data_IF_462668647826
#
_entry.id   IF_462668647826
#
_cell.length_a   1.000
_cell.length_b   1.000
_cell.length_c   1.000
_cell.angle_alpha   90.00
_cell.angle_beta   90.00
_cell.angle_gamma   90.00
#
_symmetry.space_group_name_H-M   'P 1'
#
loop_
_entity.id
_entity.type
_entity.pdbx_description
1 polymer ?
#
# COMPACT_ATOMS: atom_id res chain seq x y z
N UNK A 1 1.72 -6.60 15.18
CA UNK A 1 2.13 -6.62 13.63
C UNK A 1 0.65 -5.18 13.12
N UNK A 2 0.97 -4.59 12.57
CA UNK A 2 -0.32 -3.85 11.81
C UNK A 2 -0.47 -4.35 10.43
N UNK A 3 -1.42 -4.06 9.71
CA UNK A 3 -2.20 -4.44 8.39
C UNK A 3 -3.16 -3.59 7.92
N UNK A 4 -2.62 -2.85 6.84
CA UNK A 4 -3.95 -1.47 6.09
C UNK A 4 -4.71 -2.66 5.09
N UNK A 5 -5.91 -3.47 5.81
CA UNK A 5 -6.71 -3.35 5.03
C UNK A 5 -7.25 -2.98 3.13
N UNK A 6 -7.38 -1.92 3.24
CA UNK A 6 -7.66 -0.81 2.65
C UNK A 6 -7.04 -0.34 1.93
N UNK A 7 -5.31 -1.20 1.79
CA UNK A 7 -4.54 -1.21 0.93
C UNK A 7 -4.43 -2.41 0.00
N UNK A 8 -3.81 -4.16 0.62
CA UNK A 8 -4.06 -4.76 0.32
C UNK A 8 -4.92 -6.18 0.34
N UNK A 9 -6.25 -5.60 0.97
CA UNK A 9 -6.84 -6.53 1.02
C UNK A 9 -8.32 -6.26 0.34
N UNK A 10 -8.42 -4.90 -0.83
CA UNK A 10 -9.05 -4.45 -1.30
C UNK A 10 -10.78 -4.09 -0.98
N UNK A 11 -10.46 -3.66 0.63
CA UNK A 11 -11.77 -3.35 1.59
C UNK A 11 -11.53 -1.63 1.29
N UNK A 12 -13.02 -1.11 1.73
CA UNK A 12 -13.00 0.48 1.84
C UNK A 12 -12.00 0.88 2.45
N UNK A 13 -12.02 2.54 2.39
CA UNK A 13 -11.26 3.10 3.63
C UNK A 13 -12.29 3.56 4.89
N UNK A 14 -12.36 3.56 5.87
CA UNK A 14 -10.95 2.69 6.74
C UNK A 14 -10.88 1.71 7.29
N UNK A 15 -9.89 0.64 6.91
CA UNK A 15 -9.88 -0.87 7.43
C UNK A 15 -8.55 -1.17 7.86
N UNK A 16 -8.48 -0.22 9.13
CA UNK A 16 -6.81 -0.56 10.15
C UNK A 16 -7.27 -1.97 10.98
N UNK A 17 -6.38 -3.25 11.00
CA UNK A 17 -6.08 -4.67 11.33
C UNK A 17 -4.76 -4.42 12.46
N UNK A 18 -4.56 -4.79 13.55
CA UNK A 18 -3.68 -4.76 14.82
C UNK A 18 -3.75 -6.68 15.11
N UNK A 19 -2.38 -6.87 15.14
CA UNK A 19 -2.57 -8.47 15.06
C UNK A 19 -1.60 -8.25 16.71
N UNK A 20 -1.94 -8.40 17.87
CA UNK A 20 -1.60 -8.28 19.12
C UNK A 20 -1.35 -9.92 19.91
N UNK A 21 -0.38 -10.16 20.51
CA UNK A 21 -0.13 -11.48 20.95
C UNK A 21 -0.36 -11.23 22.77
N UNK A 22 -0.35 -10.07 23.00
CA UNK A 22 -0.62 -9.61 24.51
C UNK A 22 -1.81 -8.74 24.75
N UNK A 23 -3.12 -9.62 25.06
CA UNK A 23 -4.21 -9.24 25.28
C UNK A 23 -4.36 -7.77 26.65
N UNK A 24 -3.65 -8.30 27.38
CA UNK A 24 -3.76 -7.73 28.68
C UNK A 24 -3.18 -6.16 28.40
N UNK A 25 -1.94 -6.01 27.71
CA UNK A 25 -1.43 -4.40 27.52
C UNK A 25 -2.36 -4.55 26.53
N UNK A 26 -2.95 -4.97 25.12
CA UNK A 26 -4.15 -4.18 24.41
C UNK A 26 -5.27 -3.61 25.49
N UNK A 27 -5.77 -4.54 26.28
CA UNK A 27 -6.87 -4.20 26.67
C UNK A 27 -6.40 -2.68 27.85
N UNK A 28 -5.75 -3.17 28.33
CA UNK A 28 -5.45 -1.84 29.38
C UNK A 28 -5.06 -0.60 29.06
N UNK A 29 -4.14 -0.76 27.36
CA UNK A 29 -4.05 0.40 26.78
C UNK A 29 -5.46 1.41 26.43
N UNK A 30 -6.20 0.40 25.54
CA UNK A 30 -7.77 0.86 25.29
C UNK A 30 -9.12 1.19 26.07
N UNK A 31 -8.94 0.36 27.19
CA UNK A 31 -9.67 1.02 28.14
C UNK A 31 -10.40 1.86 28.97
N UNK A 32 -11.58 2.24 28.59
CA UNK A 32 -12.19 3.43 29.09
C UNK A 32 -12.48 3.81 30.78
N UNK A 33 -12.66 4.48 31.69
CA UNK A 33 -13.56 4.71 32.99
C UNK A 33 -14.52 5.66 32.28
N UNK A 34 -16.12 4.80 32.86
CA UNK A 34 -16.99 5.91 33.04
C UNK A 34 -17.79 5.00 34.46
N UNK A 35 -18.78 6.22 34.95
CA UNK A 35 -19.28 5.71 35.95
C UNK A 35 -20.47 4.79 35.72
N UNK A 36 -21.00 5.02 34.34
CA UNK A 36 -21.87 4.07 33.26
C UNK A 36 -21.68 3.10 32.68
N UNK A 37 -20.14 2.83 32.65
CA UNK A 37 -19.23 1.73 31.55
C UNK A 37 -19.81 0.12 32.89
N UNK A 38 -19.97 -0.90 32.49
CA UNK A 38 -19.79 -1.83 33.19
C UNK A 38 -19.31 -3.04 32.45
N UNK A 39 -17.83 -3.68 32.67
CA UNK A 39 -17.38 -4.41 32.26
C UNK A 39 -18.01 -5.63 32.50
N UNK A 40 -18.35 -7.06 31.42
CA UNK A 40 -18.90 -8.25 31.66
C UNK A 40 -17.53 -9.51 31.87
N UNK A 41 -17.89 -10.68 32.01
CA UNK A 41 -17.13 -11.63 31.96
C UNK A 41 -16.89 -11.99 30.41
N UNK A 42 -17.94 -11.43 29.51
CA UNK A 42 -17.38 -11.63 27.55
C UNK A 42 -16.63 -10.80 26.93
N UNK A 43 -16.38 -10.72 25.86
CA UNK A 43 -15.60 -10.05 25.27
C UNK A 43 -15.97 -8.60 24.96
N UNK A 44 -15.84 -7.50 25.27
CA UNK A 44 -16.28 -6.74 24.88
C UNK A 44 -15.40 -6.10 24.12
N UNK A 45 -16.02 -5.60 22.51
CA UNK A 45 -15.50 -4.61 21.65
C UNK A 45 -14.67 -3.70 21.60
N UNK A 46 -15.68 -2.48 22.72
CA UNK A 46 -15.04 -1.44 23.09
C UNK A 46 -13.26 -1.77 23.42
N UNK A 47 -12.90 -2.64 24.22
CA UNK A 47 -12.02 -3.21 24.80
C UNK A 47 -10.91 -3.75 23.50
N UNK A 48 -11.05 -3.21 22.31
CA UNK A 48 -10.13 -3.62 21.41
C UNK A 48 -10.31 -2.75 20.42
N UNK A 49 -10.18 -1.73 20.90
CA UNK A 49 -10.70 -0.36 19.52
C UNK A 49 -10.37 0.81 20.39
N UNK A 50 -9.70 2.26 19.45
CA UNK A 50 -9.46 2.90 20.29
C UNK A 50 -10.89 3.75 20.36
N UNK A 51 -11.90 3.95 19.48
CA UNK A 51 -12.90 4.03 19.97
C UNK A 51 -14.26 3.38 20.04
N UNK A 52 -14.85 3.89 21.17
CA UNK A 52 -16.37 3.00 21.95
C UNK A 52 -17.12 2.51 20.31
N UNK A 53 -17.62 3.90 20.17
CA UNK A 53 -18.90 3.41 18.94
C UNK A 53 -18.00 4.28 17.80
N UNK A 54 -18.71 3.25 16.65
CA UNK A 54 -17.81 3.14 15.24
C UNK A 54 -18.63 2.28 14.43
N UNK A 55 -17.53 2.98 13.23
CA UNK A 55 -18.43 2.15 11.78
C UNK A 55 -17.51 0.97 12.14
N UNK A 56 -18.34 -0.13 11.85
CA UNK A 56 -18.27 -1.42 12.00
C UNK A 56 -17.40 -2.08 10.86
N UNK A 57 -16.42 -1.90 10.55
CA UNK A 57 -15.43 -1.69 9.69
C UNK A 57 -14.94 -2.87 8.83
N UNK A 58 -15.25 -3.93 10.22
CA UNK A 58 -14.91 -5.87 10.02
C UNK A 58 -16.15 -6.09 9.48
N UNK A 59 -17.37 -5.37 8.94
CA UNK A 59 -18.25 -6.15 7.73
C UNK A 59 -17.65 -6.38 6.18
N UNK A 60 -16.84 -5.35 6.36
CA UNK A 60 -15.98 -5.08 4.55
C UNK A 60 -14.72 -6.13 4.58
N UNK A 61 -13.72 -6.30 5.55
CA UNK A 61 -13.24 -7.07 5.68
C UNK A 61 -13.38 -8.58 5.84
N UNK A 62 -14.37 -9.16 6.68
CA UNK A 62 -15.38 -10.18 6.50
C UNK A 62 -15.93 -10.59 5.19
N UNK A 63 -16.76 -10.04 4.76
CA UNK A 63 -16.99 -10.29 3.30
C UNK A 63 -16.18 -10.31 1.84
N UNK A 64 -14.82 -9.60 2.43
CA UNK A 64 -13.58 -10.13 1.41
C UNK A 64 -13.24 -11.26 1.64
N UNK A 65 -13.00 -10.94 3.06
CA UNK A 65 -12.74 -12.79 3.78
C UNK A 65 -13.32 -14.01 3.15
N UNK A 66 -14.45 -13.83 3.42
CA UNK A 66 -15.47 -14.46 2.93
C UNK A 66 -15.37 -14.63 1.85
N UNK A 67 -15.51 -14.03 0.93
CA UNK A 67 -15.72 -14.11 -0.50
C UNK A 67 -14.21 -14.92 -1.36
N UNK A 68 -13.51 -13.98 -1.45
CA UNK A 68 -12.08 -14.93 -1.79
C UNK A 68 -11.65 -16.17 -1.25
N UNK A 69 -11.78 -16.48 0.79
CA UNK A 69 -11.25 -17.60 0.70
C UNK A 69 -9.47 -17.60 0.87
N UNK A 70 -9.21 -18.15 1.63
CA UNK A 70 -7.45 -18.45 1.71
C UNK A 70 -6.76 -18.29 0.70
N UNK A 71 -7.30 -18.77 -0.27
CA UNK A 71 -6.71 -19.39 -1.57
C UNK A 71 -6.36 -18.01 -2.32
N UNK A 72 -8.19 -16.89 -2.60
CA UNK A 72 -8.29 -16.06 -3.33
C UNK A 72 -7.48 -14.67 -2.46
N UNK A 73 -7.54 -15.04 -0.97
CA UNK A 73 -6.49 -13.74 -0.34
C UNK A 73 -4.75 -13.89 -0.95
N UNK A 74 -4.69 -15.48 -1.03
CA UNK A 74 -3.32 -15.58 -0.84
C UNK A 74 -2.74 -15.04 -2.50
N UNK A 75 -3.88 -15.46 -3.52
CA UNK A 75 -3.84 -14.98 -4.73
C UNK A 75 -3.23 -13.32 -5.41
N UNK A 76 -4.38 -12.33 -4.52
CA UNK A 76 -4.42 -11.33 -4.24
C UNK A 76 -3.14 -10.62 -4.13
N UNK A 77 -2.79 -11.19 -2.61
CA UNK A 77 -1.21 -10.78 -1.96
C UNK A 77 -0.65 -10.93 -2.84
N UNK A 78 0.02 -12.22 -3.48
CA UNK A 78 1.14 -12.58 -4.46
C UNK A 78 1.13 -11.84 -5.48
N UNK A 79 -0.56 -11.73 -5.89
CA UNK A 79 -0.59 -11.13 -7.40
C UNK A 79 0.21 -9.89 -7.28
N UNK A 80 -0.43 -8.80 -6.10
CA UNK A 80 0.28 -7.39 -6.05
C UNK A 80 1.89 -7.45 -5.79
N UNK A 81 2.52 -8.14 -4.99
CA UNK A 81 3.92 -8.85 -5.08
C UNK A 81 4.45 -9.09 -6.44
N UNK A 82 4.00 -9.91 -7.45
CA UNK A 82 4.49 -10.24 -8.46
C UNK A 82 4.30 -9.28 -9.79
N UNK A 83 3.69 -8.33 -9.61
CA UNK A 83 3.09 -7.52 -10.43
C UNK A 83 4.43 -6.20 -10.49
N UNK A 84 4.70 -5.88 -8.42
CA UNK A 84 5.68 -4.68 -8.44
C UNK A 84 7.19 -5.62 -8.97
N UNK A 85 7.19 -6.95 -8.81
CA UNK A 85 8.54 -7.41 -9.35
C UNK A 85 8.56 -6.98 -10.87
N UNK A 86 7.83 -7.05 -11.29
CA UNK A 86 7.54 -7.24 -12.88
C UNK A 86 8.01 -5.54 -13.41
N UNK A 87 7.29 -5.03 -12.29
CA UNK A 87 7.54 -3.07 -12.43
C UNK A 87 8.46 -3.14 -12.30
N UNK A 88 9.22 -3.55 -11.44
CA UNK A 88 11.07 -2.87 -10.82
C UNK A 88 12.31 -3.64 -12.10
N UNK A 89 11.54 -4.84 -12.40
CA UNK A 89 12.41 -5.19 -13.59
C UNK A 89 12.27 -4.25 -15.01
N UNK A 90 11.20 -3.88 -15.85
CA UNK A 90 10.91 -3.83 -16.88
C UNK A 90 11.33 -2.51 -16.82
N UNK A 91 11.68 -1.61 -15.40
CA UNK A 91 11.89 0.05 -14.96
C UNK A 91 13.77 -0.03 -15.13
N UNK A 92 13.85 -1.06 -14.51
CA UNK A 92 15.27 -1.31 -14.50
C UNK A 92 15.96 -1.53 -15.85
N UNK A 93 15.15 -2.45 -16.62
CA UNK A 93 15.90 -2.53 -18.09
C UNK A 93 15.69 -1.41 -18.95
N UNK A 94 14.79 -0.55 -18.60
CA UNK A 94 14.52 1.08 -19.23
C UNK A 94 15.41 2.16 -18.52
N UNK A 95 16.67 1.55 -17.77
CA UNK A 95 17.81 2.55 -17.47
C UNK A 95 17.55 3.02 -15.73
N UNK A 96 16.26 3.01 -15.14
CA UNK A 96 16.23 3.20 -14.19
C UNK A 96 16.78 2.82 -12.94
N UNK A 97 17.39 3.64 -12.38
CA UNK A 97 17.60 2.71 -10.62
C UNK A 97 16.85 2.83 -9.61
N UNK A 98 16.92 1.43 -9.75
CA UNK A 98 15.78 0.48 -8.44
C UNK A 98 16.70 0.95 -7.11
N UNK A 99 16.16 1.27 -6.24
CA UNK A 99 17.03 1.28 -4.88
C UNK A 99 16.51 0.68 -3.93
N UNK A 100 15.37 -0.34 -3.79
CA UNK A 100 15.10 -1.15 -2.70
C UNK A 100 15.14 -2.25 -2.97
N UNK A 101 15.37 -3.58 -2.30
CA UNK A 101 14.74 -4.81 -2.56
C UNK A 101 13.44 -5.17 -2.61
N UNK A 102 13.10 -5.64 -3.55
CA UNK A 102 11.24 -5.40 -3.49
C UNK A 102 10.62 -6.72 -2.60
N UNK A 103 10.20 -6.72 -1.18
CA UNK A 103 10.11 -7.27 -0.74
C UNK A 103 8.10 -7.66 -0.43
N UNK A 104 8.00 -7.16 -1.17
CA UNK A 104 6.36 -6.81 -1.30
C UNK A 104 5.87 -5.90 -2.56
N UNK A 105 5.20 -4.82 -1.95
CA UNK A 105 3.86 -3.79 -3.31
C UNK A 105 4.77 -2.82 -3.12
N UNK A 106 6.05 -2.08 -3.01
CA UNK A 106 6.56 -1.25 -3.66
C UNK A 106 7.68 -1.34 -4.18
N UNK A 107 8.11 0.12 -5.13
CA UNK A 107 9.35 0.26 -5.70
C UNK A 107 9.64 1.27 -5.57
N UNK A 108 10.85 1.80 -5.19
CA UNK A 108 11.82 2.94 -4.98
C UNK A 108 12.87 3.06 -6.49
N UNK A 109 12.38 4.39 -7.31
CA UNK A 109 12.95 4.09 -8.24
C UNK A 109 13.74 5.91 -9.20
N UNK A 110 14.96 6.21 -8.97
CA UNK A 110 15.31 7.29 -9.49
C UNK A 110 16.10 7.37 -10.70
N UNK A 111 16.19 8.28 -11.00
CA UNK A 111 16.44 9.16 -12.13
C UNK A 111 18.41 9.11 -12.10
N UNK A 112 19.03 9.78 -13.01
CA UNK A 112 20.60 10.46 -13.12
C UNK A 112 20.75 11.35 -11.76
N UNK A 113 19.43 12.16 -11.57
CA UNK A 113 19.61 12.81 -10.77
C UNK A 113 18.24 13.73 -10.15
N UNK A 114 18.57 14.04 -9.23
CA UNK A 114 16.85 14.81 -8.72
C UNK A 114 16.06 15.51 -8.93
N UNK A 115 16.87 16.35 -9.74
CA UNK A 115 15.98 17.02 -10.91
C UNK A 115 15.33 16.36 -12.19
N UNK A 116 15.59 15.68 -12.67
CA UNK A 116 15.50 14.98 -13.84
C UNK A 116 14.61 13.60 -13.01
N UNK A 117 14.88 13.59 -11.76
CA UNK A 117 13.75 12.31 -10.94
C UNK A 117 12.82 13.37 -10.77
N UNK A 118 12.70 14.82 -10.41
CA UNK A 118 11.50 15.64 -10.34
C UNK A 118 10.52 15.59 -11.17
N UNK A 119 11.30 16.05 -12.35
CA UNK A 119 10.39 16.32 -13.83
C UNK A 119 9.80 15.07 -14.10
N UNK A 120 10.74 13.76 -13.51
CA UNK A 120 10.24 12.66 -14.49
C UNK A 120 8.99 12.65 -14.12
N UNK A 121 8.73 12.66 -12.50
CA UNK A 121 7.47 12.45 -11.95
C UNK A 121 6.47 13.75 -12.15
N UNK A 122 6.56 14.80 -12.67
CA UNK A 122 5.38 15.57 -12.64
C UNK A 122 5.11 15.26 -14.52
N UNK A 123 5.56 14.62 -15.13
CA UNK A 123 5.44 14.03 -16.38
C UNK A 123 4.85 13.03 -16.69
N UNK A 124 5.03 12.13 -15.51
CA UNK A 124 4.12 10.57 -15.17
C UNK A 124 2.42 11.14 -15.05
N UNK A 125 2.60 12.30 -14.07
CA UNK A 125 1.50 12.62 -12.73
C UNK A 125 0.70 13.05 -14.73
N UNK A 126 1.07 14.18 -14.84
CA UNK A 126 0.41 14.99 -16.34
C UNK A 126 -0.43 13.76 -17.47
N UNK A 127 0.88 12.61 -17.28
CA UNK A 127 0.03 11.46 -18.78
C UNK A 127 -0.89 10.84 -18.40
N UNK A 128 -1.54 11.09 -16.51
CA UNK A 128 -2.77 10.17 -16.42
C UNK A 128 -2.66 8.61 -16.34
N UNK A 129 -1.59 8.31 -17.34
CA UNK A 129 -1.61 6.85 -17.25
C UNK A 129 -1.69 6.08 -15.97
N UNK A 130 -0.49 6.49 -15.32
CA UNK A 130 -0.71 6.20 -13.93
C UNK A 130 -0.14 7.08 -13.12
N UNK A 131 -0.88 6.10 -11.70
CA UNK A 131 -0.12 7.82 -10.57
C UNK A 131 1.00 7.03 -9.45
N UNK A 132 1.67 7.51 -9.33
CA UNK A 132 2.73 7.71 -8.30
C UNK A 132 3.40 8.71 -7.33
N UNK A 133 3.62 8.39 -6.03
CA UNK A 133 4.47 9.81 -5.49
C UNK A 133 5.88 10.03 -5.42
N UNK A 134 6.00 11.33 -5.10
CA UNK A 134 7.55 11.09 -4.58
C UNK A 134 7.66 10.90 -3.05
N UNK A 135 9.08 10.27 -2.93
CA UNK A 135 9.88 10.80 -1.35
C UNK A 135 11.19 10.89 -1.47
N UNK A 136 11.58 10.96 -0.59
CA UNK A 136 13.10 11.21 -0.12
C UNK A 136 13.52 9.64 0.51
N UNK A 137 14.60 9.45 0.03
CA UNK A 137 15.35 8.12 0.47
C UNK A 137 16.64 8.27 0.64
N UNK A 138 17.48 7.95 1.05
CA UNK A 138 19.37 8.13 1.25
C UNK A 138 19.50 9.63 0.84
N UNK A 139 18.76 10.88 0.99
CA UNK A 139 19.03 12.26 0.44
C UNK A 139 18.76 12.10 -0.88
N UNK A 140 18.04 11.44 -1.76
CA UNK A 140 17.86 11.31 -2.80
C UNK A 140 16.26 11.47 -3.25
N UNK A 141 16.24 11.98 -3.93
CA UNK A 141 14.85 11.90 -4.39
C UNK A 141 14.11 11.09 -5.30
N UNK A 142 13.29 10.23 -4.92
CA UNK A 142 12.55 9.24 -5.60
C UNK A 142 11.39 9.21 -5.89
N UNK A 143 10.87 8.52 -7.01
CA UNK A 143 9.98 8.19 -7.17
C UNK A 143 9.31 6.71 -6.62
N UNK A 144 8.05 6.99 -5.73
CA UNK A 144 7.72 5.56 -4.78
C UNK A 144 6.58 4.96 -5.57
N UNK A 145 6.61 3.64 -6.11
CA UNK A 145 5.46 2.84 -7.03
C UNK A 145 5.22 2.03 -5.67
N UNK A 146 3.64 1.95 -6.03
CA UNK A 146 2.89 1.40 -4.75
C UNK A 146 1.71 0.21 -5.90
N UNK A 147 2.20 -0.73 -5.93
CA UNK A 147 0.46 -1.84 -6.35
C UNK A 147 -0.19 -1.72 -5.40
N UNK A 148 -1.61 -1.31 -5.54
CA UNK A 148 -2.53 -1.99 -4.66
C UNK A 148 -3.46 -2.37 -5.04
N UNK A 149 -3.81 -2.13 -6.01
CA UNK A 149 -5.39 -2.22 -6.82
C UNK A 149 -5.24 -4.13 -7.45
N UNK A 150 -6.49 -5.02 -6.79
CA UNK A 150 -6.81 -5.87 -7.28
C UNK A 150 -6.54 -6.34 -8.93
N UNK A 151 -7.44 -4.99 -9.34
CA UNK A 151 -7.85 -5.01 -10.70
C UNK A 151 -6.22 -4.51 -12.13
N UNK A 152 -5.52 -4.55 -11.30
CA UNK A 152 -3.96 -4.15 -11.92
C UNK A 152 -3.17 -5.25 -12.46
N UNK A 153 -3.59 -5.37 -13.86
CA UNK A 153 -2.90 -6.55 -14.40
C UNK A 153 -1.26 -6.25 -15.46
N UNK A 154 -0.69 -7.26 -15.59
CA UNK A 154 0.62 -7.70 -16.15
C UNK A 154 0.82 -6.61 -17.36
N UNK A 155 -0.35 -6.11 -18.53
CA UNK A 155 -0.66 -5.38 -19.32
C UNK A 155 -0.19 -3.66 -18.79
N UNK A 156 -1.37 -3.70 -17.76
CA UNK A 156 -1.39 -2.31 -17.11
C UNK A 156 0.17 -1.53 -16.43
N UNK A 157 0.95 -3.06 -15.73
CA UNK A 157 2.37 -2.62 -15.70
C UNK A 157 3.48 -1.93 -16.77
N UNK A 158 3.34 -3.24 -18.02
CA UNK A 158 3.78 -2.71 -19.15
C UNK A 158 3.71 -1.28 -19.86
N UNK A 159 1.88 -1.20 -19.77
CA UNK A 159 1.96 0.78 -19.99
C UNK A 159 2.48 1.55 -19.20
N UNK A 160 2.56 1.05 -17.75
CA UNK A 160 2.99 2.32 -17.06
C UNK A 160 4.50 2.70 -17.08
N UNK A 161 5.52 1.32 -17.75
CA UNK A 161 6.79 1.79 -17.53
C UNK A 161 6.94 2.29 -19.15
N UNK A 162 5.99 2.31 -20.14
CA UNK A 162 5.88 2.98 -21.06
C UNK A 162 6.10 4.48 -21.06
N UNK A 163 5.42 5.00 -20.35
CA UNK A 163 4.65 6.38 -19.56
C UNK A 163 6.49 6.99 -18.72
N UNK A 164 6.26 5.86 -17.83
CA UNK A 164 8.01 6.40 -16.92
C UNK A 164 8.65 6.71 -18.09
N UNK A 165 8.96 5.96 -19.21
CA UNK A 165 10.64 5.90 -20.14
C UNK A 165 10.28 7.47 -21.18
N UNK A 166 8.42 7.11 -21.36
CA UNK A 166 8.63 8.41 -22.30
C UNK A 166 8.37 10.21 -21.51
N UNK A 167 8.23 10.18 -20.32
CA UNK A 167 8.64 11.18 -19.13
C UNK A 167 10.04 10.93 -19.30
N UNK A 168 10.78 10.26 -18.53
CA UNK A 168 11.75 10.08 -18.41
C UNK A 168 12.86 10.75 -19.88
N UNK A 169 12.48 10.36 -20.51
CA UNK A 169 13.34 11.01 -22.30
C UNK A 169 12.98 12.27 -22.50
N UNK A 170 11.76 12.93 -22.14
CA UNK A 170 11.43 14.17 -21.82
C UNK A 170 11.96 15.18 -21.14
N UNK A 171 12.05 14.42 -19.78
CA UNK A 171 12.44 15.49 -18.69
C UNK A 171 14.19 15.40 -19.16
N UNK A 172 15.42 14.51 -19.73
CA UNK A 172 16.84 14.61 -20.28
C UNK A 172 16.51 15.86 -21.41
N UNK A 173 15.48 15.94 -21.97
CA UNK A 173 15.45 16.92 -23.08
C UNK A 173 15.68 18.36 -23.08
N UNK A 174 15.15 18.99 -21.57
CA UNK A 174 14.89 20.14 -21.00
C UNK A 174 16.07 20.50 -19.90
#
# INVERSE_FOLDING_TARGET
>A
LSVDGHKTLNTPYDCGIILCNDREALVSSLQATGSYIIYGEKRDGMLYTPEMSRRARIVELWATMKYLGRHGIDDLVYGLHARTIQFAHELKDSGFQVLNDVVFNQVLVTCENDDITSKTLELIQESRECWCGGAQWDNRKVIRISVCSWATTSDDISRSVKAFVKAYNEAKRK
#
